data_IF_942188046700
#
_entry.id   IF_942188046700
#
_cell.length_a   1.000
_cell.length_b   1.000
_cell.length_c   1.000
_cell.angle_alpha   90.00
_cell.angle_beta   90.00
_cell.angle_gamma   90.00
#
_symmetry.space_group_name_H-M   'P 1'
#
loop_
_entity.id
_entity.type
_entity.pdbx_description
1 polymer ?
#
# COMPACT_ATOMS: atom_id res chain seq x y z
N UNK A 1 12.98 -8.70 -25.07
CA UNK A 1 11.68 -8.11 -24.82
C UNK A 1 11.80 -9.72 -24.22
N UNK A 2 10.63 -8.42 -22.66
CA UNK A 2 9.99 -9.69 -21.57
C UNK A 2 8.82 -10.64 -21.67
N UNK A 3 9.03 -12.22 -21.65
CA UNK A 3 8.03 -12.88 -21.37
C UNK A 3 7.35 -12.81 -20.42
N UNK A 4 5.51 -13.58 -20.32
CA UNK A 4 4.88 -13.84 -18.98
C UNK A 4 5.37 -14.88 -17.53
N UNK A 5 6.91 -14.89 -17.78
CA UNK A 5 7.05 -15.79 -16.93
C UNK A 5 8.20 -15.36 -15.82
N UNK A 6 8.40 -15.82 -14.80
CA UNK A 6 8.87 -15.34 -13.44
C UNK A 6 10.65 -15.09 -13.57
N UNK A 7 10.92 -16.32 -14.75
CA UNK A 7 12.49 -16.24 -15.31
C UNK A 7 12.64 -14.95 -15.96
N UNK A 8 11.47 -14.62 -16.86
CA UNK A 8 12.20 -13.40 -17.44
C UNK A 8 11.44 -12.25 -17.45
N UNK A 9 10.77 -12.21 -16.26
CA UNK A 9 10.50 -10.81 -15.11
C UNK A 9 11.33 -10.12 -14.17
N UNK A 10 11.72 -11.48 -13.83
CA UNK A 10 13.14 -11.33 -13.05
C UNK A 10 14.09 -10.71 -13.42
N UNK A 11 14.44 -10.87 -14.36
CA UNK A 11 16.12 -10.16 -14.88
C UNK A 11 15.76 -8.55 -15.22
N UNK A 12 14.52 -8.18 -14.93
CA UNK A 12 13.87 -6.88 -15.10
C UNK A 12 15.26 -5.53 -14.08
N UNK A 13 16.15 -5.53 -14.30
CA UNK A 13 17.03 -4.46 -13.49
C UNK A 13 16.05 -3.69 -12.90
N UNK A 14 16.62 -3.04 -11.82
CA UNK A 14 16.48 -1.53 -10.84
C UNK A 14 17.30 -0.39 -11.85
N UNK A 15 15.89 0.74 -12.60
CA UNK A 15 16.12 1.61 -12.97
C UNK A 15 16.90 2.32 -12.13
N UNK A 16 18.20 3.29 -12.97
CA UNK A 16 19.38 4.17 -12.14
C UNK A 16 18.29 5.38 -11.45
N UNK A 17 17.68 5.74 -12.38
CA UNK A 17 17.25 7.16 -11.48
C UNK A 17 16.25 6.77 -10.58
N UNK A 18 15.82 5.51 -9.89
CA UNK A 18 14.96 4.91 -8.79
C UNK A 18 15.94 4.40 -8.09
N UNK A 19 16.91 4.16 -8.33
CA UNK A 19 17.99 3.73 -7.47
C UNK A 19 18.44 5.56 -7.14
N UNK A 20 18.48 6.36 -7.73
CA UNK A 20 19.36 7.67 -7.37
C UNK A 20 18.33 8.19 -6.42
N UNK A 21 17.09 8.37 -6.67
CA UNK A 21 16.45 9.31 -6.06
C UNK A 21 16.04 9.71 -4.62
N UNK A 22 16.37 8.64 -3.95
CA UNK A 22 16.71 8.45 -2.64
C UNK A 22 15.11 9.01 -1.39
N UNK A 23 14.55 9.54 -2.22
CA UNK A 23 13.56 9.94 -1.43
C UNK A 23 12.23 10.10 -2.53
N UNK A 24 11.11 9.40 -1.68
CA UNK A 24 9.83 9.40 -2.13
C UNK A 24 8.50 9.70 -1.55
N UNK A 25 7.71 10.51 -2.09
CA UNK A 25 6.39 10.97 -1.76
C UNK A 25 5.35 9.82 -1.66
N UNK A 26 4.87 9.45 -0.84
CA UNK A 26 3.66 8.59 -0.95
C UNK A 26 1.84 8.87 -0.52
N UNK A 27 1.14 8.76 -1.57
CA UNK A 27 0.01 9.80 -0.85
C UNK A 27 -1.23 8.25 -0.86
N UNK A 28 -1.74 8.38 0.55
CA UNK A 28 -3.46 7.85 0.64
C UNK A 28 -4.23 8.42 0.41
N UNK A 29 -4.78 8.78 -1.27
CA UNK A 29 -5.83 8.96 -1.61
C UNK A 29 -6.97 8.62 -1.69
N UNK A 30 -8.02 8.37 -1.68
CA UNK A 30 -9.49 7.25 -1.86
C UNK A 30 -10.85 7.95 -1.50
N UNK A 31 -12.05 7.34 -1.39
CA UNK A 31 -13.43 7.62 -0.94
C UNK A 31 -13.01 7.58 0.88
N UNK A 32 -12.28 6.99 0.92
CA UNK A 32 -12.04 6.60 2.56
C UNK A 32 -11.23 8.00 3.10
N UNK A 33 -10.70 8.75 2.15
CA UNK A 33 -10.12 10.20 2.64
C UNK A 33 -11.19 11.14 2.65
N UNK A 34 -12.05 11.27 2.65
CA UNK A 34 -13.37 11.96 2.81
C UNK A 34 -14.21 12.34 4.13
N UNK A 35 -14.10 11.32 5.12
CA UNK A 35 -14.17 10.74 6.51
C UNK A 35 -13.17 11.50 7.14
N UNK A 36 -12.26 11.20 6.69
CA UNK A 36 -10.53 11.55 7.20
C UNK A 36 -10.87 10.61 8.55
N UNK A 37 -11.25 9.45 9.03
CA UNK A 37 -11.06 9.10 10.41
C UNK A 37 -10.68 7.70 10.08
N UNK A 38 -10.14 6.82 11.22
CA UNK A 38 -9.63 5.77 11.64
C UNK A 38 -10.05 5.68 12.91
N UNK A 39 -10.01 3.79 13.59
CA UNK A 39 -9.59 3.94 14.65
C UNK A 39 -8.26 3.68 15.51
N UNK A 40 -8.32 4.39 16.40
CA UNK A 40 -6.65 4.18 17.16
C UNK A 40 -6.41 2.66 17.79
N UNK A 41 -5.92 1.73 16.92
CA UNK A 41 -5.45 0.34 16.79
C UNK A 41 -3.59 0.22 17.33
N UNK A 42 -3.61 -0.69 18.15
CA UNK A 42 -2.23 -0.89 18.41
C UNK A 42 -1.12 -1.95 17.28
N UNK A 43 -1.70 -2.78 16.68
CA UNK A 43 -1.85 -3.06 15.25
C UNK A 43 -2.94 -3.16 14.18
N UNK A 44 -2.06 -2.26 13.32
CA UNK A 44 -3.06 -2.68 11.80
C UNK A 44 -2.80 -4.20 11.12
N UNK A 45 -1.92 -4.61 11.11
CA UNK A 45 -1.56 -5.95 10.68
C UNK A 45 -2.32 -7.10 11.31
N UNK A 46 -2.73 -7.21 12.73
CA UNK A 46 -3.60 -7.90 13.67
C UNK A 46 -5.34 -7.68 12.65
N UNK A 47 -5.81 -6.24 12.82
CA UNK A 47 -6.65 -6.00 12.01
C UNK A 47 -7.27 -6.83 11.03
N UNK A 48 -6.38 -6.59 10.22
CA UNK A 48 -6.30 -7.29 8.59
C UNK A 48 -6.41 -8.47 7.89
N UNK A 49 -5.81 -9.38 9.56
CA UNK A 49 -5.94 -10.57 9.20
C UNK A 49 -7.45 -11.33 10.21
N UNK A 50 -7.63 -10.16 11.22
CA UNK A 50 -8.95 -10.74 12.02
C UNK A 50 -10.30 -10.56 11.19
N UNK A 51 -9.92 -9.03 10.94
CA UNK A 51 -11.43 -8.73 10.05
C UNK A 51 -11.73 -8.97 8.96
N UNK A 52 -13.29 -9.00 8.56
CA UNK A 52 -13.79 -8.99 7.43
C UNK A 52 -13.45 -7.72 6.45
N UNK A 53 -13.09 -8.01 5.20
CA UNK A 53 -12.97 -6.94 3.97
C UNK A 53 -13.92 -5.68 4.14
N UNK A 54 -14.75 -6.07 4.47
CA UNK A 54 -16.18 -4.72 4.69
C UNK A 54 -15.41 -3.85 5.53
N UNK A 55 -15.02 -4.67 6.90
CA UNK A 55 -14.41 -3.99 8.00
C UNK A 55 -13.21 -2.66 7.46
N UNK A 56 -12.27 -3.22 6.63
CA UNK A 56 -11.55 -2.46 6.09
C UNK A 56 -11.72 -0.81 5.56
N UNK A 57 -13.21 -1.14 5.03
CA UNK A 57 -13.29 -0.29 4.14
C UNK A 57 -14.12 0.77 5.42
N UNK A 58 -14.37 0.68 6.40
CA UNK A 58 -14.83 1.47 7.27
C UNK A 58 -14.15 2.01 8.26
N UNK A 59 -13.18 1.17 8.84
CA UNK A 59 -11.81 1.65 9.67
C UNK A 59 -10.31 1.54 9.00
N UNK A 60 -10.65 2.52 7.51
CA UNK A 60 -9.07 1.85 7.11
C UNK A 60 -8.29 3.12 7.68
N UNK A 61 -7.48 2.22 8.07
CA UNK A 61 -6.21 3.43 9.02
C UNK A 61 -5.39 4.24 8.03
N UNK A 62 -5.79 4.23 6.50
CA UNK A 62 -4.91 5.32 5.95
C UNK A 62 -5.52 6.52 6.06
N UNK A 63 -6.93 6.48 6.54
CA UNK A 63 -7.66 7.84 6.33
C UNK A 63 -7.13 8.71 6.75
N UNK A 64 -5.95 8.69 8.22
CA UNK A 64 -5.79 9.75 8.64
C UNK A 64 -4.54 9.64 9.07
N UNK A 65 -3.44 8.71 8.26
CA UNK A 65 -2.08 9.27 8.46
C UNK A 65 -1.86 10.46 7.60
#
# INVERSE_FOLDING_TARGET
>A
MYAPTWESVGTHPLPDWYDDAKLGIFLHWGLYSVPGWAPQVPDIQEQLKTNEPAEMLRDNPYAEW
#
